data_IF_187106941608
#
_entry.id   IF_187106941608
#
_cell.length_a   1.000
_cell.length_b   1.000
_cell.length_c   1.000
_cell.angle_alpha   90.00
_cell.angle_beta   90.00
_cell.angle_gamma   90.00
#
_symmetry.space_group_name_H-M   'P 1'
#
loop_
_entity.id
_entity.type
_entity.pdbx_description
1 polymer ?
#
# COMPACT_ATOMS: atom_id res chain seq x y z
N UNK A 1 -13.57 -0.76 0.87
CA UNK A 1 -13.53 -1.11 -0.69
C UNK A 1 -12.80 -2.51 -0.84
N UNK A 2 -12.31 -3.12 0.60
CA UNK A 2 -11.39 -4.23 0.83
C UNK A 2 -12.09 -5.15 2.19
N UNK A 3 -13.00 -4.81 1.97
CA UNK A 3 -14.39 -5.67 2.93
C UNK A 3 -14.46 -7.03 2.34
N UNK A 4 -13.74 -8.38 3.45
CA UNK A 4 -14.25 -9.30 2.53
C UNK A 4 -12.68 -10.07 1.84
N UNK A 5 -11.74 -9.21 1.66
CA UNK A 5 -10.28 -9.53 1.92
C UNK A 5 -9.65 -10.25 2.98
N UNK A 6 -9.31 -10.98 3.38
CA UNK A 6 -8.34 -11.62 4.45
C UNK A 6 -6.85 -11.24 3.76
N UNK A 7 -6.37 -9.94 4.50
CA UNK A 7 -4.80 -9.30 3.86
C UNK A 7 -3.78 -10.58 4.50
N UNK A 8 -4.13 -11.28 5.58
CA UNK A 8 -2.89 -11.88 5.85
C UNK A 8 -2.66 -13.34 5.02
N UNK A 9 -3.74 -13.62 4.35
CA UNK A 9 -3.24 -14.69 3.33
C UNK A 9 -2.98 -14.33 2.16
N UNK A 10 -2.95 -12.95 1.76
CA UNK A 10 -2.63 -12.53 0.62
C UNK A 10 -0.82 -12.27 0.12
N UNK A 11 -0.41 -13.01 -0.71
CA UNK A 11 1.23 -13.16 -1.24
C UNK A 11 1.00 -11.63 -1.70
N UNK A 12 0.62 -10.65 -2.54
CA UNK A 12 0.83 -10.04 -3.15
C UNK A 12 -0.20 -8.59 -3.48
N UNK A 13 0.15 -7.88 -3.14
CA UNK A 13 -0.67 -6.30 -3.29
C UNK A 13 -0.15 -5.57 -4.66
N UNK A 14 -0.53 -5.04 -5.28
CA UNK A 14 -0.56 -4.03 -5.97
C UNK A 14 -1.77 -2.67 -6.09
N UNK A 15 -0.93 -1.80 -5.61
CA UNK A 15 -1.87 -0.55 -5.50
C UNK A 15 -1.50 0.69 -6.30
N UNK A 16 -2.04 1.13 -7.33
CA UNK A 16 -2.21 2.35 -8.13
C UNK A 16 -2.73 3.72 -7.56
N UNK A 17 -1.77 4.31 -7.37
CA UNK A 17 -2.24 5.91 -6.06
C UNK A 17 -1.69 5.94 -4.83
N UNK A 18 -0.83 6.35 -4.30
CA UNK A 18 -0.19 6.43 -3.04
C UNK A 18 -1.54 7.55 -2.92
N UNK A 19 -1.47 8.72 -3.03
CA UNK A 19 -2.12 9.72 -2.44
C UNK A 19 -1.53 10.18 -1.35
N UNK A 20 -2.22 10.46 -0.34
CA UNK A 20 -1.52 10.68 0.80
C UNK A 20 -0.62 10.12 2.04
N UNK A 21 -0.66 8.44 1.34
CA UNK A 21 -0.01 7.28 2.47
C UNK A 21 -0.96 6.72 2.94
N UNK A 22 -1.96 7.26 3.30
CA UNK A 22 -3.23 6.90 4.72
C UNK A 22 -3.66 5.54 4.70
N UNK A 23 -4.07 5.34 3.44
CA UNK A 23 -4.36 3.81 3.01
C UNK A 23 -3.43 2.95 3.17
N UNK A 24 -2.39 3.03 2.67
CA UNK A 24 -1.20 2.45 2.18
C UNK A 24 -0.94 1.93 3.57
N UNK A 25 -0.55 2.64 4.75
CA UNK A 25 0.17 2.52 6.00
C UNK A 25 -0.92 1.62 6.51
N UNK A 26 -2.25 1.64 6.48
CA UNK A 26 -3.41 1.08 7.02
C UNK A 26 -3.58 -0.72 6.25
N UNK A 27 -3.25 -0.71 5.16
CA UNK A 27 -2.90 -2.13 4.43
C UNK A 27 -1.73 -2.34 4.44
N UNK A 28 -0.22 -2.42 4.58
CA UNK A 28 0.73 -2.72 5.50
C UNK A 28 0.86 -3.47 6.53
N UNK A 29 0.22 -2.72 7.90
CA UNK A 29 -0.10 -3.01 8.68
C UNK A 29 -1.24 -4.08 9.26
N UNK A 30 -2.18 -4.20 8.52
CA UNK A 30 -2.85 -5.67 8.01
C UNK A 30 -2.03 -6.73 7.51
N UNK A 31 -1.16 -6.40 6.46
CA UNK A 31 -0.52 -7.66 5.73
C UNK A 31 0.44 -7.93 6.23
N UNK A 32 0.30 -9.62 5.76
CA UNK A 32 1.72 -10.81 6.42
C UNK A 32 3.02 -9.64 5.96
N UNK A 33 3.59 -10.15 6.76
CA UNK A 33 5.53 -10.31 6.80
C UNK A 33 6.13 -10.50 5.09
N UNK A 34 5.34 -11.96 4.91
CA UNK A 34 5.74 -11.75 3.69
C UNK A 34 5.05 -11.29 2.55
N UNK A 35 4.09 -10.60 2.47
CA UNK A 35 3.50 -9.97 1.56
C UNK A 35 4.11 -8.97 0.65
N UNK A 36 4.47 -9.21 -0.38
CA UNK A 36 4.66 -7.87 -1.53
C UNK A 36 3.94 -7.35 -2.08
N UNK A 37 4.29 -5.78 -1.87
CA UNK A 37 3.54 -4.92 -1.64
C UNK A 37 4.08 -3.93 -2.91
N UNK A 38 3.42 -4.09 -3.93
CA UNK A 38 4.23 -2.98 -5.09
C UNK A 38 3.02 -1.65 -5.57
N UNK A 39 3.61 -0.60 -4.96
CA UNK A 39 3.14 0.95 -5.38
C UNK A 39 3.40 1.25 -6.39
N UNK A 40 2.60 2.15 -7.36
CA UNK A 40 2.43 2.94 -8.58
C UNK A 40 1.95 3.76 -8.16
N UNK A 41 3.05 5.12 -8.51
CA UNK A 41 2.45 6.52 -8.49
C UNK A 41 3.15 7.10 -9.60
N UNK A 42 2.86 7.83 -10.16
CA UNK A 42 2.68 8.39 -11.50
C UNK A 42 3.35 9.93 -10.68
N UNK A 43 2.59 10.71 -9.85
CA UNK A 43 2.56 11.72 -9.67
C UNK A 43 4.13 12.36 -8.69
N UNK A 44 4.82 12.75 -9.42
CA UNK A 44 6.04 12.75 -8.21
C UNK A 44 6.27 13.87 -6.65
N UNK A 45 5.10 14.53 -7.13
CA UNK A 45 5.08 14.90 -5.58
C UNK A 45 4.73 14.22 -4.75
N UNK A 46 3.72 13.66 -5.02
CA UNK A 46 3.28 12.18 -4.19
C UNK A 46 4.33 11.58 -3.10
N UNK A 47 4.55 10.72 -4.38
CA UNK A 47 5.77 9.60 -4.50
C UNK A 47 6.57 10.56 -3.90
N UNK A 48 7.50 11.62 -3.58
CA UNK A 48 8.56 12.01 -2.97
C UNK A 48 7.87 12.65 -1.19
N UNK A 49 6.71 12.87 -0.93
CA UNK A 49 6.43 13.10 -0.03
C UNK A 49 5.43 12.03 0.41
N UNK A 50 5.37 10.89 0.01
CA UNK A 50 5.01 9.46 0.72
C UNK A 50 6.17 8.40 1.17
N UNK A 51 7.23 8.44 0.26
CA UNK A 51 8.54 8.05 -0.17
C UNK A 51 9.46 8.52 1.50
N UNK A 52 8.88 9.11 2.47
CA UNK A 52 9.51 9.54 3.72
C UNK A 52 8.77 8.70 4.65
N UNK A 53 7.61 8.14 4.19
CA UNK A 53 6.82 7.81 5.53
C UNK A 53 6.72 6.94 5.46
N UNK A 54 6.83 6.05 4.41
CA UNK A 54 6.56 4.48 3.89
C UNK A 54 8.19 3.68 4.32
#
# INVERSE_FOLDING_TARGET
>A
MIEGIDLKKVNYIVKYGLSTGVFTEKLIKRSNLKTIILLVENNRGFYFFTKSKI
#
